data_IF_965639363812
#
_entry.id   IF_965639363812
#
_cell.length_a   1.000
_cell.length_b   1.000
_cell.length_c   1.000
_cell.angle_alpha   90.00
_cell.angle_beta   90.00
_cell.angle_gamma   90.00
#
_symmetry.space_group_name_H-M   'P 1'
#
loop_
_entity.id
_entity.type
_entity.pdbx_description
1 polymer ?
#
# COMPACT_ATOMS: atom_id res chain seq x y z
N UNK A 1 -34.46 30.71 -25.94
CA UNK A 1 -32.97 31.14 -26.41
C UNK A 1 -32.73 32.64 -26.14
N UNK A 2 -33.78 33.36 -25.34
CA UNK A 2 -32.94 34.40 -25.29
C UNK A 2 -32.51 34.87 -23.63
N UNK A 3 -32.36 34.29 -22.71
CA UNK A 3 -31.92 34.10 -21.48
C UNK A 3 -30.71 34.20 -21.36
N UNK A 4 -30.12 32.71 -22.20
CA UNK A 4 -28.22 32.99 -21.96
C UNK A 4 -27.48 34.28 -22.88
N UNK A 5 -28.68 35.31 -23.34
CA UNK A 5 -27.98 36.41 -23.96
C UNK A 5 -27.67 37.29 -23.54
N UNK A 6 -28.69 37.40 -22.23
CA UNK A 6 -28.40 38.63 -20.88
C UNK A 6 -27.77 38.38 -19.99
N UNK A 7 -26.80 39.42 -19.42
CA UNK A 7 -25.91 39.39 -18.17
C UNK A 7 -26.41 38.68 -16.88
N UNK A 8 -27.43 38.87 -16.82
CA UNK A 8 -28.25 38.01 -15.60
C UNK A 8 -28.22 36.72 -15.86
N UNK A 9 -28.73 35.71 -16.58
CA UNK A 9 -28.63 34.48 -17.17
C UNK A 9 -27.43 33.73 -17.14
N UNK A 10 -25.97 34.79 -17.71
CA UNK A 10 -24.93 34.22 -17.89
C UNK A 10 -24.80 34.13 -16.25
N UNK A 11 -24.91 35.26 -15.36
CA UNK A 11 -24.65 34.82 -13.91
C UNK A 11 -25.12 33.52 -13.50
N UNK A 12 -26.79 33.86 -13.64
CA UNK A 12 -27.71 32.48 -13.01
C UNK A 12 -27.30 31.32 -13.50
N UNK A 13 -26.46 30.62 -14.85
CA UNK A 13 -26.19 29.30 -15.69
C UNK A 13 -24.92 29.44 -14.61
N UNK A 14 -23.40 30.45 -14.29
CA UNK A 14 -22.34 29.95 -13.81
C UNK A 14 -22.75 30.08 -11.95
N UNK A 15 -24.11 30.55 -11.57
CA UNK A 15 -23.81 29.83 -10.47
C UNK A 15 -24.93 28.44 -10.35
N UNK A 16 -25.71 28.25 -10.75
CA UNK A 16 -26.55 27.08 -10.39
C UNK A 16 -25.80 25.81 -11.29
N UNK A 17 -25.22 26.18 -12.22
CA UNK A 17 -24.75 24.81 -13.16
C UNK A 17 -23.05 24.75 -12.85
N UNK A 18 -22.70 26.01 -13.16
CA UNK A 18 -21.16 25.61 -12.97
C UNK A 18 -20.35 25.50 -11.48
N UNK A 19 -20.90 26.54 -10.84
CA UNK A 19 -20.33 26.16 -9.16
C UNK A 19 -21.03 24.62 -8.79
N UNK A 20 -21.67 24.31 -8.73
CA UNK A 20 -21.97 23.24 -8.49
C UNK A 20 -21.11 21.70 -9.25
N UNK A 21 -21.26 21.78 -10.52
CA UNK A 21 -20.00 21.14 -10.58
C UNK A 21 -18.96 21.06 -10.80
N UNK A 22 -18.23 22.46 -10.45
CA UNK A 22 -16.92 22.69 -10.07
C UNK A 22 -16.50 22.43 -8.74
N UNK A 23 -17.58 22.27 -7.94
CA UNK A 23 -17.56 21.91 -6.31
C UNK A 23 -16.92 20.56 -6.39
N UNK A 24 -18.21 19.56 -7.46
CA UNK A 24 -17.94 17.88 -7.42
C UNK A 24 -16.98 17.63 -8.27
N UNK A 25 -16.27 18.50 -9.02
CA UNK A 25 -14.62 18.19 -9.56
C UNK A 25 -14.11 18.38 -8.23
N UNK A 26 -14.03 19.11 -7.28
CA UNK A 26 -13.05 19.62 -6.31
C UNK A 26 -12.98 18.23 -5.62
N UNK A 27 -14.48 18.16 -4.77
CA UNK A 27 -14.39 16.86 -3.93
C UNK A 27 -13.82 15.20 -4.63
N UNK A 28 -14.10 15.17 -5.52
CA UNK A 28 -14.08 14.01 -6.51
C UNK A 28 -12.40 14.03 -6.68
N UNK A 29 -11.65 15.58 -6.85
CA UNK A 29 -10.41 14.98 -6.99
C UNK A 29 -9.82 15.19 -5.54
N UNK A 30 -10.49 15.76 -4.63
CA UNK A 30 -10.10 15.42 -3.00
C UNK A 30 -9.69 13.97 -2.62
N UNK A 31 -11.01 13.49 -2.97
CA UNK A 31 -11.22 12.13 -2.28
C UNK A 31 -10.40 11.04 -2.77
N UNK A 32 -10.08 11.31 -5.05
CA UNK A 32 -9.00 10.30 -5.21
C UNK A 32 -7.62 10.62 -4.53
N UNK A 33 -6.98 11.91 -4.16
CA UNK A 33 -5.77 12.36 -3.99
C UNK A 33 -5.68 11.74 -2.34
N UNK A 34 -6.52 12.03 -1.39
CA UNK A 34 -6.89 10.75 -0.66
C UNK A 34 -6.44 9.53 -0.17
N UNK A 35 -6.83 9.04 -0.99
CA UNK A 35 -7.05 7.55 -1.38
C UNK A 35 -5.31 6.97 -1.90
N UNK A 36 -5.11 7.52 -2.92
CA UNK A 36 -3.50 7.63 -3.67
C UNK A 36 -2.48 7.95 -2.73
N UNK A 37 -2.90 8.81 -1.50
CA UNK A 37 -1.58 9.03 -0.74
C UNK A 37 -1.66 8.27 0.26
N UNK A 38 -3.10 7.62 0.55
CA UNK A 38 -2.66 6.59 1.64
C UNK A 38 -2.40 5.44 0.85
N UNK A 39 -2.71 4.82 -0.43
CA UNK A 39 -2.13 3.65 -1.14
C UNK A 39 -0.96 3.79 -0.87
N UNK A 40 0.01 5.24 -1.40
CA UNK A 40 1.30 5.05 -1.41
C UNK A 40 2.07 4.97 0.26
N UNK A 41 1.63 5.74 1.30
CA UNK A 41 1.70 5.55 2.67
C UNK A 41 2.07 4.14 2.79
N UNK A 42 0.92 2.83 2.67
CA UNK A 42 0.91 1.19 2.88
C UNK A 42 1.71 0.76 1.69
N UNK A 43 2.05 1.29 0.80
CA UNK A 43 2.87 0.61 -0.29
C UNK A 43 4.47 0.80 0.08
N UNK A 44 4.73 2.07 0.58
CA UNK A 44 6.14 2.61 1.53
C UNK A 44 6.69 1.36 2.33
N UNK A 45 5.18 1.51 3.42
CA UNK A 45 5.69 0.35 4.63
C UNK A 45 5.93 -1.01 4.01
N UNK A 46 5.46 -1.21 3.25
CA UNK A 46 5.27 -2.48 2.67
C UNK A 46 6.61 -3.29 1.63
N UNK A 47 6.67 -1.83 1.30
CA UNK A 47 8.41 -2.51 0.03
C UNK A 47 9.59 -1.68 1.62
N UNK A 48 9.28 -1.12 2.11
CA UNK A 48 10.26 -0.90 3.35
C UNK A 48 10.52 -2.45 4.15
N UNK A 49 9.49 -3.10 4.02
CA UNK A 49 9.26 -4.68 5.24
C UNK A 49 9.96 -5.52 4.14
N UNK A 50 9.74 -5.67 2.93
CA UNK A 50 9.80 -6.92 1.99
C UNK A 50 11.21 -6.65 1.79
N UNK A 51 11.61 -5.33 1.22
CA UNK A 51 13.11 -5.15 1.15
C UNK A 51 13.73 -5.79 2.47
N UNK A 52 13.69 -4.89 3.56
CA UNK A 52 14.29 -5.63 4.81
C UNK A 52 14.39 -7.21 4.58
N UNK A 53 13.36 -7.61 4.61
CA UNK A 53 13.32 -9.46 4.43
C UNK A 53 14.44 -9.67 3.72
N UNK A 54 14.14 -9.30 2.11
CA UNK A 54 15.25 -9.94 1.34
C UNK A 54 16.58 -9.00 1.71
N UNK A 55 16.66 -8.56 1.94
CA UNK A 55 18.53 -8.29 2.18
C UNK A 55 18.92 -8.80 3.84
N UNK A 56 18.25 -10.03 4.09
CA UNK A 56 18.53 -11.05 4.96
C UNK A 56 19.39 -12.08 4.06
N UNK A 57 18.68 -12.05 2.72
CA UNK A 57 19.04 -12.98 1.33
C UNK A 57 20.48 -13.29 1.79
N UNK A 58 21.13 -15.16 1.54
CA UNK A 58 22.23 -15.00 1.73
C UNK A 58 22.55 -16.09 0.30
N UNK A 59 23.23 -15.80 -0.22
CA UNK A 59 24.05 -16.42 -1.61
C UNK A 59 24.11 -18.09 -1.03
N UNK A 60 24.01 -18.38 -2.07
CA UNK A 60 24.66 -20.29 -1.80
C UNK A 60 24.80 -19.99 -3.15
N UNK A 61 26.01 -21.07 -3.42
CA UNK A 61 26.70 -21.61 -4.66
C UNK A 61 25.77 -22.60 -5.11
N UNK A 62 24.80 -23.13 -5.67
CA UNK A 62 24.18 -23.92 -7.13
C UNK A 62 24.68 -24.17 -7.51
N UNK A 63 25.61 -25.60 -8.11
CA UNK A 63 26.40 -25.70 -9.05
C UNK A 63 27.72 -24.44 -9.84
N UNK A 64 26.88 -24.09 -10.80
CA UNK A 64 28.26 -22.78 -11.69
C UNK A 64 27.00 -21.77 -11.43
N UNK A 65 26.06 -21.65 -10.76
CA UNK A 65 24.99 -20.51 -10.39
C UNK A 65 25.18 -20.16 -8.67
N UNK A 66 25.12 -18.49 -9.03
CA UNK A 66 24.95 -18.46 -7.55
C UNK A 66 23.37 -17.96 -7.22
N UNK A 67 22.51 -18.47 -6.24
CA UNK A 67 21.17 -18.52 -5.62
C UNK A 67 21.17 -18.05 -4.59
N UNK A 68 20.34 -16.77 -4.74
CA UNK A 68 20.03 -16.37 -3.43
C UNK A 68 18.74 -16.24 -2.65
N UNK A 69 19.04 -17.15 -0.99
CA UNK A 69 17.61 -17.50 -0.77
C UNK A 69 17.72 -16.88 0.85
N UNK A 70 16.73 -16.36 0.90
CA UNK A 70 16.03 -15.65 2.36
C UNK A 70 16.12 -16.49 3.39
N UNK A 71 16.73 -16.87 4.14
CA UNK A 71 16.58 -17.57 5.17
C UNK A 71 15.23 -17.53 6.41
N UNK A 72 15.11 -18.67 7.14
CA UNK A 72 13.82 -18.44 7.50
C UNK A 72 14.56 -19.18 9.04
N UNK A 73 14.81 -18.84 10.22
CA UNK A 73 15.14 -19.28 11.72
C UNK A 73 13.87 -18.30 12.43
N UNK A 74 13.43 -19.37 13.44
CA UNK A 74 12.97 -18.74 15.26
C UNK A 74 13.54 -18.95 15.65
N UNK A 75 14.97 -19.14 15.99
CA UNK A 75 16.05 -19.18 17.12
C UNK A 75 16.61 -17.74 16.98
N UNK A 76 17.17 -17.63 15.75
CA UNK A 76 18.09 -15.86 15.25
C UNK A 76 16.72 -14.85 14.61
N UNK A 77 16.08 -14.94 15.07
CA UNK A 77 15.32 -14.01 14.18
C UNK A 77 15.18 -12.68 13.65
N UNK A 78 16.58 -12.03 14.09
CA UNK A 78 17.59 -10.85 13.50
C UNK A 78 18.19 -11.20 12.44
N UNK A 79 18.58 -12.35 11.83
CA UNK A 79 18.94 -12.78 10.94
C UNK A 79 17.60 -13.11 9.48
N UNK A 80 16.47 -13.87 10.57
CA UNK A 80 15.23 -14.62 9.74
C UNK A 80 14.52 -13.24 9.19
N UNK A 81 14.58 -13.50 7.38
CA UNK A 81 14.14 -12.50 6.93
C UNK A 81 12.41 -12.47 6.72
N UNK A 82 11.69 -13.40 7.31
CA UNK A 82 10.14 -13.14 7.99
C UNK A 82 10.21 -12.26 9.03
N UNK A 83 11.03 -12.61 10.42
CA UNK A 83 11.11 -11.65 11.04
C UNK A 83 11.77 -10.42 11.68
N UNK A 84 12.60 -10.45 10.25
CA UNK A 84 12.80 -9.02 9.90
C UNK A 84 11.96 -7.90 9.22
N UNK A 85 11.44 -8.56 8.27
CA UNK A 85 10.14 -8.21 7.45
C UNK A 85 9.05 -7.73 8.45
N UNK A 86 8.83 -8.60 9.44
CA UNK A 86 7.77 -8.45 10.19
C UNK A 86 7.62 -7.04 11.44
N UNK A 87 9.08 -6.78 12.19
CA UNK A 87 9.64 -5.80 12.87
C UNK A 87 9.43 -4.58 11.66
N UNK A 88 9.85 -4.66 10.73
CA UNK A 88 10.07 -3.10 9.86
C UNK A 88 8.87 -2.49 9.71
N UNK A 89 7.78 -3.90 9.30
CA UNK A 89 6.35 -3.82 9.30
C UNK A 89 5.75 -2.86 10.58
N UNK A 90 5.76 -3.39 11.50
CA UNK A 90 5.32 -2.85 12.65
C UNK A 90 6.39 -1.95 13.27
N UNK A 91 7.44 -1.71 12.75
CA UNK A 91 7.62 -0.54 13.26
C UNK A 91 7.12 0.88 11.86
N UNK A 92 7.09 0.59 10.80
CA UNK A 92 6.85 1.94 9.91
C UNK A 92 4.83 1.72 10.14
N UNK A 93 4.54 0.65 9.97
CA UNK A 93 2.92 0.91 10.01
C UNK A 93 2.67 1.87 11.25
N UNK A 94 2.85 2.24 11.98
CA UNK A 94 3.11 3.53 13.33
C UNK A 94 2.64 4.82 12.59
N UNK A 95 3.54 5.19 11.17
CA UNK A 95 2.96 6.00 10.53
C UNK A 95 1.54 6.69 9.61
N UNK A 96 1.24 5.27 9.54
CA UNK A 96 -0.38 5.02 9.10
C UNK A 96 -1.43 5.65 10.41
N UNK A 97 -2.39 6.28 9.54
CA UNK A 97 -3.62 6.70 10.10
C UNK A 97 -4.17 5.39 11.19
N UNK A 98 -4.64 5.56 12.03
CA UNK A 98 -4.91 4.75 13.22
C UNK A 98 -6.09 3.36 13.14
N UNK A 99 -7.10 4.10 11.54
CA UNK A 99 -8.22 3.35 11.37
C UNK A 99 -7.69 2.19 10.42
N UNK A 100 -6.13 2.47 9.22
CA UNK A 100 -5.71 1.75 8.99
C UNK A 100 -4.46 1.13 9.46
N UNK A 101 -4.01 1.64 10.46
CA UNK A 101 -3.06 1.15 10.88
C UNK A 101 -3.11 -0.46 12.09
N UNK A 102 -4.47 0.09 12.55
CA UNK A 102 -5.12 -1.34 13.38
C UNK A 102 -5.71 -2.41 12.29
N UNK A 103 -6.10 -1.63 11.33
CA UNK A 103 -6.62 -3.09 10.56
C UNK A 103 -5.59 -4.01 10.16
N UNK A 104 -4.29 -3.03 9.35
CA UNK A 104 -3.43 -3.79 9.05
C UNK A 104 -2.27 -4.54 9.94
N UNK A 105 -2.27 -4.18 11.39
CA UNK A 105 -1.70 -4.92 12.41
C UNK A 105 -2.66 -6.13 12.91
N UNK A 106 -3.87 -5.93 13.00
CA UNK A 106 -5.20 -7.04 12.81
C UNK A 106 -4.35 -8.05 11.97
N UNK A 107 -4.36 -7.55 10.76
CA UNK A 107 -4.45 -8.63 9.68
C UNK A 107 -2.80 -9.37 9.71
N UNK A 108 -1.64 -8.55 10.32
CA UNK A 108 -0.48 -9.12 10.69
C UNK A 108 -1.01 -10.11 11.34
N UNK A 109 -1.63 -10.07 12.51
CA UNK A 109 -2.03 -11.33 13.14
C UNK A 109 -2.58 -12.19 13.56
N UNK A 110 -3.96 -12.37 12.25
CA UNK A 110 -4.59 -12.77 11.67
C UNK A 110 -3.51 -14.04 10.97
N UNK A 111 -2.57 -13.76 10.08
CA UNK A 111 -1.93 -13.64 9.09
C UNK A 111 -2.63 -13.71 7.32
N UNK A 112 -3.35 -13.12 7.96
CA UNK A 112 -4.00 -12.45 6.17
C UNK A 112 -3.01 -11.71 5.06
N UNK A 113 -1.78 -11.23 5.51
CA UNK A 113 -0.77 -11.02 4.60
C UNK A 113 -0.13 -11.82 3.88
N UNK A 114 -0.83 -12.20 2.78
CA UNK A 114 -0.50 -12.65 1.92
C UNK A 114 0.90 -12.54 1.19
N UNK A 115 1.43 -14.05 1.23
CA UNK A 115 3.11 -13.87 0.98
C UNK A 115 4.33 -13.61 1.62
N UNK A 116 3.86 -13.16 3.09
CA UNK A 116 4.73 -13.36 3.89
C UNK A 116 5.51 -14.36 4.24
N UNK A 117 4.69 -15.57 4.12
CA UNK A 117 5.05 -16.94 4.76
C UNK A 117 5.62 -17.95 3.95
N UNK A 118 5.30 -17.12 2.49
CA UNK A 118 5.88 -18.01 1.24
C UNK A 118 6.94 -18.89 1.27
N UNK A 119 7.21 -20.06 1.75
CA UNK A 119 8.58 -20.66 1.86
C UNK A 119 8.96 -20.79 0.58
N UNK A 120 8.26 -21.28 -0.66
CA UNK A 120 8.61 -21.23 -1.76
C UNK A 120 9.11 -20.24 -2.61
N UNK A 121 8.65 -19.12 -2.36
CA UNK A 121 9.22 -17.64 -2.63
C UNK A 121 10.56 -17.29 -1.60
N UNK A 122 10.66 -17.82 -0.84
CA UNK A 122 11.04 -17.45 -0.06
C UNK A 122 13.05 -18.19 -0.34
N UNK A 123 12.63 -19.45 -0.48
CA UNK A 123 13.87 -20.56 -1.38
C UNK A 123 14.23 -19.94 -2.78
N UNK A 124 12.99 -18.79 -3.26
CA UNK A 124 13.77 -18.77 -4.58
C UNK A 124 14.36 -16.97 -4.27
N UNK A 125 14.40 -16.31 -3.42
CA UNK A 125 14.89 -15.38 -2.66
C UNK A 125 14.18 -13.84 -2.94
N UNK A 126 12.35 -14.47 -3.15
CA UNK A 126 11.79 -13.19 -2.76
C UNK A 126 11.05 -13.10 -1.92
N UNK A 127 10.65 -11.80 -1.45
CA UNK A 127 9.78 -11.82 -0.42
C UNK A 127 8.70 -10.73 -0.67
N UNK A 128 7.45 -11.61 -0.60
CA UNK A 128 6.28 -10.69 -1.07
C UNK A 128 5.40 -10.32 0.18
N UNK A 129 4.48 -9.44 0.25
CA UNK A 129 3.43 -9.18 1.52
C UNK A 129 2.39 -8.38 0.25
N UNK A 130 1.21 -8.82 0.55
CA UNK A 130 -0.12 -8.38 -0.19
C UNK A 130 -0.93 -8.20 0.83
N UNK A 131 -1.91 -7.04 0.91
CA UNK A 131 -3.02 -6.87 1.83
C UNK A 131 -3.95 -5.78 1.11
N UNK A 132 -5.15 -6.09 1.92
CA UNK A 132 -6.40 -5.25 1.13
C UNK A 132 -6.94 -4.55 2.27
N UNK A 133 -7.28 -3.22 1.70
CA UNK A 133 -7.96 -2.78 3.63
C UNK A 133 -8.99 -1.80 2.94
N UNK A 134 -10.21 -1.68 4.08
CA UNK A 134 -10.80 -0.33 3.58
C UNK A 134 -10.87 0.79 4.05
N UNK A 135 -10.90 1.99 3.07
CA UNK A 135 -10.40 3.62 3.05
C UNK A 135 -12.04 4.26 2.97
N UNK A 136 -12.27 5.07 3.87
CA UNK A 136 -13.20 5.96 3.94
C UNK A 136 -12.91 7.70 3.45
N UNK A 137 -13.17 8.05 2.56
CA UNK A 137 -12.45 9.52 2.67
C UNK A 137 -12.86 10.31 3.43
N UNK A 138 -12.72 11.14 3.50
CA UNK A 138 -13.12 12.44 4.90
C UNK A 138 -14.87 13.25 3.75
N UNK A 139 -14.40 13.23 2.72
CA UNK A 139 -15.27 13.26 1.79
C UNK A 139 -15.59 12.52 0.87
N UNK A 140 -17.17 12.13 1.21
CA UNK A 140 -17.62 10.30 0.76
C UNK A 140 -18.35 10.53 -0.45
N UNK A 141 -18.05 11.16 -1.75
CA UNK A 141 -18.48 11.16 -3.07
C UNK A 141 -19.61 9.92 -3.27
N UNK A 142 -20.90 9.40 -3.01
CA UNK A 142 -21.33 8.87 -3.27
C UNK A 142 -21.66 7.87 -1.75
N UNK A 143 -20.88 7.99 -0.92
CA UNK A 143 -20.56 7.24 0.46
C UNK A 143 -20.09 5.72 0.16
N UNK A 144 -19.52 5.86 -0.87
CA UNK A 144 -18.59 3.75 -1.38
C UNK A 144 -17.22 4.15 -0.26
N UNK A 145 -16.90 2.87 0.03
CA UNK A 145 -15.96 2.77 0.90
C UNK A 145 -14.80 2.52 -0.02
N UNK A 146 -13.74 2.46 -0.46
CA UNK A 146 -12.77 2.09 -1.37
C UNK A 146 -11.82 0.85 -0.50
N UNK A 147 -12.27 -0.25 -1.24
CA UNK A 147 -11.05 -1.25 -0.92
C UNK A 147 -9.97 -1.05 -1.66
N UNK A 148 -8.38 -1.15 -1.24
CA UNK A 148 -7.56 -0.66 -1.53
C UNK A 148 -6.96 -1.78 -1.35
N UNK A 149 -6.56 -2.70 -2.40
CA UNK A 149 -5.36 -4.03 -2.51
C UNK A 149 -3.97 -3.28 -2.65
N UNK A 150 -3.35 -3.30 -2.21
CA UNK A 150 -1.73 -3.29 -2.29
C UNK A 150 -0.70 -4.43 -1.83
N UNK A 151 0.20 -4.43 -3.03
CA UNK A 151 1.31 -5.68 -2.82
C UNK A 151 2.79 -5.42 -2.70
N UNK A 152 3.72 -5.52 -2.62
CA UNK A 152 5.32 -5.18 -2.77
C UNK A 152 5.73 -6.61 -2.83
N UNK A 153 6.45 -6.97 -3.67
CA UNK A 153 7.53 -7.89 -3.85
C UNK A 153 8.99 -7.01 -4.69
N UNK A 154 10.09 -8.02 -3.03
CA UNK A 154 11.46 -7.74 -2.89
C UNK A 154 12.02 -9.07 -3.74
N UNK A 155 13.13 -8.69 -4.65
CA UNK A 155 14.17 -10.01 -4.44
C UNK A 155 15.57 -9.56 -3.84
N UNK A 156 16.29 -10.32 -2.94
CA UNK A 156 17.31 -10.11 -2.67
C UNK A 156 18.40 -10.51 -3.97
N UNK A 157 19.56 -10.00 -3.81
CA UNK A 157 20.30 -9.99 -5.29
C UNK A 157 21.46 -10.56 -4.19
N UNK A 158 22.35 -11.60 -5.14
CA UNK A 158 23.37 -12.07 -4.78
C UNK A 158 24.68 -11.45 -4.41
N UNK A 159 25.38 -11.38 -3.70
CA UNK A 159 26.70 -10.38 -3.20
C UNK A 159 27.70 -10.68 -4.48
N UNK A 160 27.96 -10.81 -5.44
CA UNK A 160 29.46 -10.98 -6.30
C UNK A 160 30.57 -10.06 -6.33
#
# INVERSE_FOLDING_TARGET
MNFLKKEDGNVTVVLVVLLPVLLWCLFFFESKMQVRWIYTQVQSVLDFSTLAGANTGETQKSGTEYVCSIPYSASEQSKSGYHVAVKLFKENVKTLPEGIKNELLAQLQSGDIEGLKDRDAQMGGYMIMSTSFKYKPNIPIFFHNYIVTVSSTSRCQPDI
#
